data_IF_605907059135
#
_entry.id   IF_605907059135
#
_cell.length_a   1.000
_cell.length_b   1.000
_cell.length_c   1.000
_cell.angle_alpha   90.00
_cell.angle_beta   90.00
_cell.angle_gamma   90.00
#
_symmetry.space_group_name_H-M   'P 1'
#
loop_
_entity.id
_entity.type
_entity.pdbx_description
1 polymer ?
#
# COMPACT_ATOMS: atom_id res chain seq x y z
N UNK A 1 13.57 3.32 -45.06
CA UNK A 1 14.10 3.89 -43.78
C UNK A 1 12.97 4.01 -42.84
N UNK A 2 13.48 2.60 -42.09
CA UNK A 2 12.80 2.09 -41.11
C UNK A 2 11.97 2.80 -39.83
N UNK A 3 10.76 3.10 -39.64
CA UNK A 3 9.67 3.62 -38.81
C UNK A 3 9.20 2.62 -38.21
N UNK A 4 9.35 1.17 -38.07
CA UNK A 4 9.09 -0.37 -37.39
C UNK A 4 9.49 -0.82 -36.25
N UNK A 5 10.88 -0.11 -35.73
CA UNK A 5 11.80 -0.78 -34.45
C UNK A 5 11.54 -0.13 -32.99
N UNK A 6 10.62 1.16 -33.43
CA UNK A 6 10.60 2.00 -31.92
C UNK A 6 8.86 1.26 -31.18
N UNK A 7 8.58 1.31 -31.80
CA UNK A 7 7.14 0.43 -31.24
C UNK A 7 7.52 -1.42 -30.59
N UNK A 8 8.02 -2.04 -30.73
CA UNK A 8 8.35 -3.20 -30.71
C UNK A 8 8.67 -3.41 -29.19
N UNK A 9 9.13 -1.99 -28.86
CA UNK A 9 10.43 -2.08 -27.43
C UNK A 9 9.74 -1.37 -26.23
N UNK A 10 8.34 -1.42 -26.66
CA UNK A 10 7.16 -0.54 -25.62
C UNK A 10 6.74 -1.68 -25.08
N UNK A 11 7.06 -3.05 -25.45
CA UNK A 11 5.09 -3.35 -25.00
C UNK A 11 5.84 -4.15 -23.98
N UNK A 12 6.51 -4.54 -23.51
CA UNK A 12 7.40 -5.02 -22.38
C UNK A 12 7.83 -4.35 -21.49
N UNK A 13 7.46 -3.27 -20.76
CA UNK A 13 7.99 -2.16 -19.75
C UNK A 13 7.20 -2.85 -18.66
N UNK A 14 7.99 -3.25 -17.54
CA UNK A 14 7.02 -3.59 -16.46
C UNK A 14 6.43 -1.95 -15.85
N UNK A 15 5.65 -2.66 -15.21
CA UNK A 15 4.73 -1.34 -14.42
C UNK A 15 5.20 -0.58 -13.16
N UNK A 16 6.16 -1.00 -12.82
CA UNK A 16 7.26 0.08 -11.69
C UNK A 16 7.63 0.51 -12.63
N UNK A 17 8.04 0.53 -13.93
CA UNK A 17 8.86 1.15 -14.95
C UNK A 17 8.39 1.81 -15.47
N UNK A 18 7.30 2.09 -15.93
CA UNK A 18 6.17 3.01 -16.57
C UNK A 18 6.52 4.25 -15.23
N UNK A 19 6.16 5.43 -16.48
CA UNK A 19 5.84 6.74 -16.01
C UNK A 19 4.64 6.64 -14.85
N UNK A 20 3.69 5.95 -14.78
CA UNK A 20 2.36 5.61 -14.55
C UNK A 20 2.63 4.89 -12.78
N UNK A 21 3.17 3.87 -13.48
CA UNK A 21 3.72 2.71 -12.29
C UNK A 21 4.75 3.92 -10.99
N UNK A 22 5.86 4.22 -11.52
CA UNK A 22 6.62 5.51 -10.84
C UNK A 22 5.60 6.49 -9.75
N UNK A 23 4.74 6.93 -10.68
CA UNK A 23 3.40 8.02 -9.97
C UNK A 23 3.24 7.42 -9.27
N UNK A 24 2.24 6.16 -9.55
CA UNK A 24 1.78 5.29 -8.38
C UNK A 24 2.75 5.48 -7.42
N UNK A 25 3.80 4.35 -7.18
CA UNK A 25 4.89 4.57 -6.12
C UNK A 25 5.31 5.93 -5.38
N UNK A 26 5.06 7.29 -5.90
CA UNK A 26 5.86 8.24 -5.87
C UNK A 26 4.76 8.84 -4.51
N UNK A 27 3.39 8.68 -5.22
CA UNK A 27 1.83 8.96 -4.57
C UNK A 27 1.97 7.73 -3.10
N UNK A 28 1.84 6.58 -3.13
CA UNK A 28 2.12 5.81 -1.90
C UNK A 28 3.24 5.94 -0.95
N UNK A 29 4.26 6.05 -1.51
CA UNK A 29 5.15 6.94 -0.81
C UNK A 29 5.36 8.12 -0.07
N UNK A 30 4.69 8.86 -0.75
CA UNK A 30 3.70 10.56 -0.20
C UNK A 30 2.86 10.51 0.91
N UNK A 31 2.04 9.19 0.46
CA UNK A 31 0.90 8.98 1.84
C UNK A 31 1.44 8.04 2.80
N UNK A 32 2.37 7.35 2.72
CA UNK A 32 3.22 6.92 3.77
C UNK A 32 3.69 7.44 4.93
N UNK A 33 4.27 8.66 4.65
CA UNK A 33 4.77 10.06 5.06
C UNK A 33 3.46 10.27 6.17
N UNK A 34 2.29 10.55 6.32
CA UNK A 34 1.40 11.20 7.27
C UNK A 34 1.29 9.72 8.13
N UNK A 35 1.39 8.59 7.27
CA UNK A 35 0.75 7.27 8.40
C UNK A 35 1.93 6.70 9.34
N UNK A 36 3.15 6.91 9.06
CA UNK A 36 4.16 6.56 9.89
C UNK A 36 4.16 7.51 10.85
N UNK A 37 4.01 9.02 10.69
CA UNK A 37 3.39 9.78 11.69
C UNK A 37 2.98 9.88 12.77
N UNK A 38 1.52 9.15 11.96
CA UNK A 38 0.07 9.26 12.92
C UNK A 38 0.85 7.67 13.78
N UNK A 39 1.44 6.89 13.50
CA UNK A 39 1.77 5.72 13.51
C UNK A 39 2.73 5.98 14.71
N UNK A 40 3.57 6.74 14.65
CA UNK A 40 4.80 6.91 15.99
C UNK A 40 4.09 7.66 16.61
N UNK A 41 3.20 8.66 16.73
CA UNK A 41 2.70 9.47 17.72
C UNK A 41 1.71 8.53 18.59
N UNK A 42 0.61 7.62 18.00
CA UNK A 42 -0.16 6.44 18.84
C UNK A 42 0.74 5.54 19.44
N UNK A 43 2.29 5.10 18.96
CA UNK A 43 2.81 4.30 19.97
C UNK A 43 3.36 4.94 21.02
N UNK A 44 3.59 6.18 21.11
CA UNK A 44 4.32 7.07 22.07
C UNK A 44 2.76 7.20 23.34
N UNK A 45 1.68 7.54 22.61
CA UNK A 45 0.66 7.36 23.63
C UNK A 45 0.29 6.23 24.31
N UNK A 46 0.67 5.09 23.12
CA UNK A 46 -0.02 3.65 24.21
C UNK A 46 1.18 3.42 25.07
N UNK A 47 2.77 3.47 25.14
CA UNK A 47 3.83 3.49 25.94
C UNK A 47 3.42 4.20 27.20
N UNK A 48 3.00 6.04 26.96
CA UNK A 48 2.33 6.57 28.09
C UNK A 48 1.04 6.18 28.99
N UNK A 49 0.56 5.55 28.55
CA UNK A 49 -0.91 4.57 28.92
C UNK A 49 -0.58 3.40 29.57
N UNK A 50 0.40 2.75 29.44
CA UNK A 50 0.99 1.75 30.03
C UNK A 50 1.80 2.24 31.27
N UNK A 51 2.40 3.22 31.44
CA UNK A 51 3.11 3.74 33.18
C UNK A 51 2.17 4.64 33.39
N UNK A 52 1.03 5.42 33.10
CA UNK A 52 0.30 5.65 34.30
C UNK A 52 -0.58 4.78 34.89
N UNK A 53 -1.21 4.87 36.24
CA UNK A 53 -2.15 4.56 37.08
C UNK A 53 -2.78 4.98 36.36
N UNK A 54 -3.89 3.96 36.62
CA UNK A 54 -5.57 4.05 35.91
C UNK A 54 -5.61 5.24 36.67
N UNK A 55 -6.23 6.00 35.89
CA UNK A 55 -6.65 7.26 35.91
C UNK A 55 -8.06 7.93 34.98
N UNK A 56 -8.48 8.70 34.93
CA UNK A 56 -9.45 9.59 34.40
C UNK A 56 -8.37 10.14 32.86
N UNK A 57 -7.11 10.81 33.11
CA UNK A 57 -6.14 10.84 32.28
C UNK A 57 -5.18 9.67 31.33
N UNK A 58 -5.38 8.47 32.20
CA UNK A 58 -5.05 7.41 31.41
C UNK A 58 -5.67 6.86 30.46
N UNK A 59 -7.09 6.93 30.80
CA UNK A 59 -8.40 6.78 30.06
C UNK A 59 -8.55 7.46 28.55
N UNK A 60 -8.17 8.74 28.99
CA UNK A 60 -8.36 9.40 28.28
C UNK A 60 -7.04 9.54 26.61
N UNK A 61 -6.26 9.38 27.64
CA UNK A 61 -4.84 8.80 26.14
C UNK A 61 -5.00 7.70 25.71
N UNK A 62 -5.50 6.75 26.07
CA UNK A 62 -5.56 5.60 25.83
C UNK A 62 -7.15 5.33 24.42
N UNK A 63 -8.03 6.34 24.73
CA UNK A 63 -8.66 6.85 23.54
C UNK A 63 -8.23 7.33 22.12
N UNK A 64 -7.21 8.35 22.70
CA UNK A 64 -6.89 8.85 21.73
C UNK A 64 -5.64 8.17 21.13
N UNK A 65 -4.80 7.41 21.88
CA UNK A 65 -4.65 6.33 20.87
C UNK A 65 -5.03 5.32 20.17
N UNK A 66 -5.83 4.79 20.49
CA UNK A 66 -6.83 4.21 20.02
C UNK A 66 -7.60 4.78 18.64
N UNK A 67 -8.34 5.69 19.21
CA UNK A 67 -8.66 6.46 17.53
C UNK A 67 -7.39 6.81 16.19
N UNK A 68 -6.21 7.25 17.08
CA UNK A 68 -4.91 7.42 16.33
C UNK A 68 -4.66 5.61 15.47
N UNK A 69 -4.84 4.77 16.22
CA UNK A 69 -4.88 2.95 15.48
C UNK A 69 -6.13 3.16 14.33
N UNK A 70 -7.00 3.31 14.52
CA UNK A 70 -8.10 3.43 13.71
C UNK A 70 -7.91 4.11 12.39
N UNK A 71 -7.60 5.35 12.41
CA UNK A 71 -7.10 6.66 11.56
C UNK A 71 -5.75 5.85 10.71
N UNK A 72 -5.11 5.51 11.51
CA UNK A 72 -3.76 4.61 10.89
C UNK A 72 -4.06 3.49 10.19
N UNK A 73 -4.82 2.74 10.33
CA UNK A 73 -5.05 1.98 9.53
C UNK A 73 -6.33 1.82 8.81
N UNK A 74 -7.15 2.95 8.72
CA UNK A 74 -7.80 3.29 7.73
C UNK A 74 -7.09 4.08 6.52
N UNK A 75 -5.78 4.80 6.96
CA UNK A 75 -5.11 5.89 5.95
C UNK A 75 -4.18 4.39 5.14
N UNK A 76 -3.58 3.51 6.02
CA UNK A 76 -3.19 2.36 5.39
C UNK A 76 -3.45 1.52 4.46
N UNK A 77 -4.78 0.84 4.57
CA UNK A 77 -5.84 0.31 4.03
C UNK A 77 -6.34 0.87 2.32
N UNK A 78 -6.53 2.72 2.63
CA UNK A 78 -6.69 2.96 1.57
C UNK A 78 -5.47 3.64 0.93
N UNK A 79 -4.34 3.57 1.46
CA UNK A 79 -3.39 3.48 0.44
C UNK A 79 -3.33 2.25 -0.02
N UNK A 80 -3.40 1.54 0.52
CA UNK A 80 -3.17 0.00 -0.39
C UNK A 80 -4.00 0.04 -1.54
N UNK A 81 -4.89 0.22 -1.49
CA UNK A 81 -6.15 -0.02 -2.21
C UNK A 81 -5.81 1.02 -3.72
N UNK A 82 -5.75 2.25 -3.27
CA UNK A 82 -5.47 3.14 -4.12
C UNK A 82 -4.42 2.33 -5.26
N UNK A 83 -3.13 2.35 -4.44
CA UNK A 83 -2.06 1.47 -5.64
C UNK A 83 -2.63 -0.13 -6.10
N UNK A 84 -3.03 -0.49 -5.41
CA UNK A 84 -3.97 -1.89 -6.53
C UNK A 84 -4.57 -1.11 -7.28
N UNK A 85 -5.59 -0.54 -7.31
CA UNK A 85 -6.42 -0.41 -8.11
C UNK A 85 -5.76 0.31 -9.60
N UNK A 86 -4.62 1.04 -9.07
CA UNK A 86 -3.93 1.67 -10.37
C UNK A 86 -3.12 -0.03 -11.31
N UNK A 87 -2.31 -0.71 -10.72
CA UNK A 87 -2.02 -1.97 -10.97
C UNK A 87 -3.01 -2.60 -11.81
N UNK A 88 -4.11 -2.80 -10.95
CA UNK A 88 -5.36 -3.64 -11.69
C UNK A 88 -5.61 -2.90 -13.37
N UNK A 89 -5.47 -1.36 -13.48
CA UNK A 89 -5.94 -0.59 -14.28
C UNK A 89 -5.08 -0.86 -15.65
N UNK A 90 -4.07 -0.83 -15.30
CA UNK A 90 -2.81 -1.23 -15.89
C UNK A 90 -2.66 -2.75 -16.33
N UNK A 91 -2.89 -3.65 -15.58
CA UNK A 91 -2.93 -5.19 -15.94
C UNK A 91 -4.21 -5.20 -17.08
N UNK A 92 -5.20 -4.59 -16.33
CA UNK A 92 -6.55 -4.59 -17.87
C UNK A 92 -6.24 -4.11 -18.47
N UNK A 93 -5.78 -2.95 -19.16
CA UNK A 93 -5.14 -2.82 -20.46
C UNK A 93 -4.46 -3.67 -21.04
N UNK A 94 -3.46 -4.38 -19.98
CA UNK A 94 -2.07 -5.27 -20.68
C UNK A 94 -2.84 -6.69 -21.43
N UNK A 95 -4.60 -6.87 -20.87
CA UNK A 95 -5.15 -7.77 -21.06
C UNK A 95 -6.33 -8.07 -21.78
N UNK A 96 -6.71 -7.12 -22.30
CA UNK A 96 -7.63 -6.47 -22.56
C UNK A 96 -8.45 -7.43 -23.98
N UNK A 97 -7.52 -7.64 -25.00
CA UNK A 97 -7.25 -8.73 -25.72
C UNK A 97 -7.14 -9.72 -25.54
N UNK A 98 -7.35 -10.29 -24.28
CA UNK A 98 -7.09 -12.06 -23.70
C UNK A 98 -8.21 -12.69 -23.94
N UNK A 99 -8.38 -13.85 -24.59
CA UNK A 99 -10.15 -14.46 -24.16
C UNK A 99 -10.14 -14.81 -23.05
N UNK A 100 -11.81 -14.65 -22.09
CA UNK A 100 -11.90 -14.66 -21.56
C UNK A 100 -12.07 -13.85 -20.50
N UNK A 101 -11.29 -12.63 -20.47
CA UNK A 101 -11.19 -11.23 -20.20
C UNK A 101 -12.27 -10.55 -19.64
N UNK A 102 -12.78 -9.48 -18.92
CA UNK A 102 -14.18 -8.73 -18.98
C UNK A 102 -13.63 -8.21 -17.70
N UNK A 103 -14.71 -6.93 -18.35
CA UNK A 103 -13.72 -5.50 -17.65
C UNK A 103 -14.44 -5.33 -16.14
N UNK A 104 -14.35 -5.10 -14.88
CA UNK A 104 -14.98 -4.70 -13.18
C UNK A 104 -16.47 -3.67 -13.93
N UNK A 105 -17.37 -4.69 -13.88
CA UNK A 105 -18.98 -3.62 -13.90
C UNK A 105 -19.45 -2.51 -12.35
N UNK A 106 -18.81 -3.06 -11.40
CA UNK A 106 -18.66 -2.07 -10.37
C UNK A 106 -17.27 -1.77 -9.91
N UNK A 107 -16.62 -0.81 -9.81
CA UNK A 107 -14.91 -0.99 -9.25
C UNK A 107 -15.37 0.15 -7.67
N UNK A 108 -16.92 0.69 -7.77
CA UNK A 108 -16.76 1.16 -6.75
C UNK A 108 -17.14 0.01 -5.52
N UNK A 109 -17.32 -1.12 -5.50
CA UNK A 109 -17.94 -1.85 -4.48
C UNK A 109 -16.61 -2.79 -4.55
N UNK A 110 -16.10 -2.47 -3.23
CA UNK A 110 -14.28 -3.37 -2.64
C UNK A 110 -14.87 -4.69 -2.86
N UNK A 111 -15.95 -5.44 -2.74
CA UNK A 111 -15.91 -6.69 -2.91
C UNK A 111 -16.05 -7.05 -4.46
N UNK A 112 -16.75 -6.42 -5.38
CA UNK A 112 -16.75 -6.56 -6.64
C UNK A 112 -14.54 -6.21 -7.50
N UNK A 113 -14.68 -5.44 -6.71
CA UNK A 113 -12.92 -4.49 -7.23
C UNK A 113 -12.16 -6.21 -7.17
N UNK A 114 -12.30 -6.31 -5.53
CA UNK A 114 -11.18 -7.54 -5.50
C UNK A 114 -11.46 -8.78 -5.71
N UNK A 115 -12.62 -9.54 -6.43
CA UNK A 115 -12.84 -10.34 -7.08
C UNK A 115 -12.48 -10.04 -8.54
N UNK A 116 -13.21 -9.03 -9.03
CA UNK A 116 -12.42 -8.65 -10.37
C UNK A 116 -10.57 -8.79 -10.18
N UNK A 117 -10.00 -8.05 -9.31
CA UNK A 117 -8.62 -8.41 -9.31
C UNK A 117 -8.10 -9.88 -9.02
N UNK A 118 -8.94 -10.87 -8.22
CA UNK A 118 -8.58 -12.74 -8.29
C UNK A 118 -8.88 -12.97 -9.73
N UNK A 119 -9.81 -12.66 -10.03
CA UNK A 119 -10.39 -13.29 -11.53
C UNK A 119 -9.22 -12.92 -12.87
N UNK A 120 -8.66 -11.42 -12.43
CA UNK A 120 -7.98 -10.82 -13.89
C UNK A 120 -6.68 -11.42 -13.59
N UNK A 121 -5.86 -11.99 -12.33
CA UNK A 121 -4.43 -12.39 -11.21
C UNK A 121 -5.37 -14.06 -12.11
N UNK A 122 -6.29 -14.41 -11.82
CA UNK A 122 -6.17 -15.87 -12.06
C UNK A 122 -5.98 -16.27 -13.62
N UNK A 123 -6.41 -14.98 -14.56
CA UNK A 123 -6.43 -14.46 -16.45
C UNK A 123 -4.81 -14.95 -16.28
N UNK A 124 -4.42 -14.04 -15.61
CA UNK A 124 -2.80 -13.46 -16.41
C UNK A 124 -2.05 -15.01 -15.93
N UNK A 125 -2.41 -15.41 -14.69
CA UNK A 125 -1.63 -16.26 -14.33
C UNK A 125 -1.24 -17.53 -15.01
N UNK A 126 -2.67 -18.52 -15.75
CA UNK A 126 -3.30 -18.94 -16.97
C UNK A 126 -1.87 -18.60 -18.62
N UNK A 127 -2.38 -16.98 -18.64
CA UNK A 127 -2.18 -16.89 -20.25
C UNK A 127 -1.16 -16.09 -20.36
N UNK A 128 -0.11 -15.17 -19.09
CA UNK A 128 0.67 -14.69 -19.22
C UNK A 128 1.53 -14.23 -17.55
N UNK A 129 2.17 -15.77 -17.34
CA UNK A 129 3.22 -15.58 -16.26
C UNK A 129 4.01 -15.18 -15.71
N UNK A 130 4.57 -14.26 -16.79
CA UNK A 130 6.07 -13.11 -16.44
C UNK A 130 5.68 -11.96 -15.96
N UNK A 131 3.86 -11.16 -16.61
CA UNK A 131 3.20 -10.58 -16.08
C UNK A 131 2.96 -10.87 -14.39
N UNK A 132 2.28 -11.95 -14.45
CA UNK A 132 1.44 -12.16 -12.80
C UNK A 132 2.63 -11.80 -12.33
N UNK A 133 4.45 -12.47 -12.26
CA UNK A 133 5.46 -12.55 -11.56
C UNK A 133 5.72 -10.90 -11.21
N UNK A 134 5.42 -10.02 -12.12
CA UNK A 134 5.98 -8.73 -12.18
C UNK A 134 5.14 -8.05 -11.00
N UNK A 135 3.77 -8.41 -11.15
CA UNK A 135 2.62 -7.98 -10.35
C UNK A 135 2.90 -8.21 -8.85
N UNK A 136 3.23 -9.74 -8.65
CA UNK A 136 3.71 -10.11 -7.24
C UNK A 136 4.90 -9.31 -6.75
N UNK A 137 6.30 -8.65 -7.41
CA UNK A 137 7.27 -8.28 -7.62
C UNK A 137 6.98 -7.37 -7.08
N UNK A 138 5.99 -6.20 -7.62
CA UNK A 138 5.49 -4.50 -7.30
C UNK A 138 5.16 -5.15 -6.16
N UNK A 139 3.54 -5.92 -5.47
CA UNK A 139 3.83 -5.44 -4.66
C UNK A 139 4.32 -6.06 -3.25
N UNK A 140 5.61 -6.95 -3.53
CA UNK A 140 6.35 -7.11 -2.25
C UNK A 140 7.32 -5.95 -2.23
N UNK A 141 7.33 -5.39 -3.20
CA UNK A 141 8.30 -3.68 -3.32
C UNK A 141 7.76 -2.40 -2.49
N UNK A 142 6.44 -2.73 -2.60
CA UNK A 142 5.87 -1.74 -1.82
C UNK A 142 5.87 -2.24 -0.50
N UNK A 143 4.96 -3.32 0.43
CA UNK A 143 5.03 -3.92 1.17
C UNK A 143 5.86 -3.94 1.84
N UNK A 144 7.03 -4.11 1.72
CA UNK A 144 7.80 -4.66 2.29
C UNK A 144 9.02 -3.12 3.17
N UNK A 145 9.12 -2.41 2.33
CA UNK A 145 9.40 -0.62 2.23
C UNK A 145 8.60 -0.42 3.77
N UNK A 146 7.34 -0.09 3.37
CA UNK A 146 6.41 0.08 4.35
C UNK A 146 6.43 -0.54 5.73
N UNK A 147 6.70 -1.60 5.90
CA UNK A 147 6.70 -2.66 6.90
C UNK A 147 8.33 -2.05 7.87
N UNK A 148 9.11 -2.02 6.72
CA UNK A 148 9.97 -1.86 7.29
C UNK A 148 10.28 -0.32 8.13
N UNK A 149 9.44 0.38 7.56
CA UNK A 149 9.49 1.72 7.91
C UNK A 149 8.95 2.40 8.85
N UNK A 150 7.80 1.22 9.21
CA UNK A 150 6.85 0.83 10.57
C UNK A 150 7.72 0.42 11.78
N UNK A 151 8.39 -0.33 11.57
CA UNK A 151 9.13 -1.22 12.49
C UNK A 151 10.14 -0.09 13.10
N UNK A 152 11.03 0.34 12.01
CA UNK A 152 11.87 1.36 12.29
C UNK A 152 11.13 2.85 13.08
N UNK A 153 10.20 3.27 12.66
CA UNK A 153 9.59 4.60 13.33
C UNK A 153 9.04 3.85 14.82
N UNK A 154 8.39 2.45 15.09
CA UNK A 154 8.00 2.41 16.15
C UNK A 154 9.13 1.84 17.26
N UNK A 155 10.44 1.82 16.48
CA UNK A 155 11.43 1.54 17.13
C UNK A 155 12.24 2.75 17.84
N UNK A 156 12.25 3.66 16.88
CA UNK A 156 12.74 5.13 16.95
C UNK A 156 11.83 5.87 18.16
N UNK A 157 10.16 5.92 17.91
CA UNK A 157 9.21 6.53 18.95
C UNK A 157 9.48 5.86 20.26
N UNK A 158 9.49 4.91 20.78
CA UNK A 158 10.22 4.15 21.38
C UNK A 158 11.25 4.54 22.34
N UNK A 159 12.38 4.94 21.60
CA UNK A 159 13.58 5.16 21.94
C UNK A 159 13.42 6.89 22.05
N UNK A 160 12.84 7.85 21.19
CA UNK A 160 12.39 9.09 21.41
C UNK A 160 11.91 9.46 23.09
N UNK A 161 10.98 8.49 23.22
CA UNK A 161 9.88 8.13 24.44
C UNK A 161 10.95 8.42 26.14
N UNK A 162 11.30 7.01 25.61
CA UNK A 162 12.50 6.96 26.86
C UNK A 162 13.52 7.80 27.00
N UNK A 163 14.51 8.49 26.00
CA UNK A 163 14.89 9.67 26.51
C UNK A 163 14.69 10.98 26.84
N UNK A 164 13.29 11.26 26.66
CA UNK A 164 12.44 12.58 26.96
C UNK A 164 11.82 12.11 28.05
N UNK A 165 11.46 11.02 29.00
CA UNK A 165 10.71 10.71 30.07
C UNK A 165 11.08 9.46 30.74
N UNK A 166 12.52 9.20 30.44
CA UNK A 166 12.72 7.59 30.60
C UNK A 166 14.33 8.03 31.72
N UNK A 167 13.79 8.94 32.52
CA UNK A 167 15.50 10.01 33.57
C UNK A 167 14.79 9.23 35.19
#
# INVERSE_FOLDING_TARGET
MSNSDNDKKSNNKLFLFTTEGNKAVFEYMRNLTPQVFIFSVGVVFAIRVQELPFSDKSIVLGLVAFAMCFVFIYLFMANIIDFIDKITDFMDEKIREVDGYKKCENPSVLKSSLMHLITTLVLIFKKKKTLFFEFFIALIFLIMPSVVVFIASGHTAISIYKSLFGG
#
